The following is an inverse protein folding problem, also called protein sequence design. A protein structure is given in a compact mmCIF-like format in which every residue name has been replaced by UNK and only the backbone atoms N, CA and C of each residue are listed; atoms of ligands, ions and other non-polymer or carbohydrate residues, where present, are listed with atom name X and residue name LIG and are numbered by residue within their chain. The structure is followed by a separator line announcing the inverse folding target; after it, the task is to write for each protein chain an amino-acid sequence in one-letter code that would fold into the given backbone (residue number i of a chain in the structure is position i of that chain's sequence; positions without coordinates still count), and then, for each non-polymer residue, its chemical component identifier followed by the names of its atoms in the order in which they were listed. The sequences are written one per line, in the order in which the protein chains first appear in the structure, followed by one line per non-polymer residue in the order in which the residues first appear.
data_IF_022308234557
#
_entry.id   IF_022308234557
#
_cell.length_a   1.000
_cell.length_b   1.000
_cell.length_c   1.000
_cell.angle_alpha   90.00
_cell.angle_beta   90.00
_cell.angle_gamma   90.00
#
_symmetry.space_group_name_H-M   'P 1'
#
loop_
_entity.id
_entity.type
_entity.pdbx_description
1 polymer ?
#
# COMPACT_ATOMS: atom_id res chain seq x y z
N UNK A 1 6.46 3.33 8.82
CA UNK A 1 5.89 5.14 8.48
C UNK A 1 4.22 5.12 8.80
N UNK A 2 3.93 6.33 9.76
CA UNK A 2 2.53 6.95 10.00
C UNK A 2 2.02 7.81 9.47
N UNK A 3 1.06 8.17 9.70
CA UNK A 3 0.38 9.13 8.85
C UNK A 3 0.17 9.77 10.22
N UNK A 4 0.76 11.69 10.08
CA UNK A 4 1.17 12.05 11.29
C UNK A 4 0.30 13.74 11.54
N UNK A 5 -0.61 13.93 10.28
CA UNK A 5 -1.03 15.03 10.74
C UNK A 5 -2.38 14.48 10.00
N UNK A 6 -3.68 14.78 10.78
CA UNK A 6 -5.10 15.02 10.40
C UNK A 6 -6.30 15.99 10.50
N UNK A 7 -6.70 16.66 9.60
CA UNK A 7 -7.39 16.20 8.35
C UNK A 7 -5.92 15.73 7.75
N UNK A 8 -5.91 14.60 6.93
CA UNK A 8 -4.77 14.90 5.33
C UNK A 8 -4.91 15.95 5.07
N UNK A 9 -3.87 17.21 4.89
CA UNK A 9 -4.36 18.32 3.75
C UNK A 9 -4.29 18.25 2.57
N UNK A 10 -2.99 16.65 1.83
CA UNK A 10 -3.34 16.88 0.42
C UNK A 10 -2.74 15.53 0.11
N UNK A 11 -1.61 15.22 0.57
CA UNK A 11 -0.72 13.91 0.23
C UNK A 11 -0.31 13.54 1.49
N UNK A 12 -0.34 11.95 1.76
CA UNK A 12 0.15 11.22 2.83
C UNK A 12 0.50 10.14 2.70
N UNK A 13 1.59 9.77 3.33
CA UNK A 13 2.45 8.91 3.58
C UNK A 13 2.30 7.74 4.46
N UNK A 14 1.54 6.15 4.13
CA UNK A 14 1.79 5.30 5.33
C UNK A 14 2.23 3.96 4.97
N UNK A 15 2.83 3.04 6.12
CA UNK A 15 2.75 1.41 5.66
C UNK A 15 1.33 0.90 6.11
N UNK A 16 1.25 -0.01 4.58
CA UNK A 16 0.11 -0.92 4.72
C UNK A 16 -0.43 -1.13 5.97
N UNK A 17 0.44 -1.92 6.73
CA UNK A 17 -0.07 -2.17 8.77
C UNK A 17 -0.89 -1.04 9.34
N UNK A 18 -0.54 0.22 8.58
CA UNK A 18 -0.67 2.00 9.39
C UNK A 18 -2.17 2.21 8.35
N UNK A 19 -2.34 1.78 7.56
CA UNK A 19 -3.29 2.08 6.77
C UNK A 19 -5.30 1.69 7.25
N UNK A 20 -5.49 0.95 8.38
CA UNK A 20 -6.33 0.53 9.03
C UNK A 20 -7.46 2.00 9.50
N UNK A 21 -8.30 2.16 8.78
CA UNK A 21 -9.44 3.02 8.83
C UNK A 21 -9.01 4.69 8.48
N UNK A 22 -8.45 4.14 6.96
CA UNK A 22 -7.59 5.65 6.74
C UNK A 22 -8.34 5.41 4.49
N UNK A 23 -9.56 6.06 4.84
CA UNK A 23 -9.79 5.58 3.12
C UNK A 23 -9.55 7.30 2.34
N UNK A 24 -9.08 6.89 1.05
CA UNK A 24 -8.57 7.82 0.41
C UNK A 24 -9.16 7.74 -0.79
N UNK A 25 -9.54 8.74 -1.53
CA UNK A 25 -10.44 9.20 -3.39
C UNK A 25 -8.89 8.23 -3.92
N UNK A 26 -7.95 8.20 -4.14
CA UNK A 26 -6.64 7.55 -4.49
C UNK A 26 -5.69 7.19 -3.48
N UNK A 27 -5.49 5.86 -3.68
CA UNK A 27 -3.86 5.43 -3.48
C UNK A 27 -2.76 5.09 -4.25
N UNK A 28 -2.08 5.50 -3.92
CA UNK A 28 -0.97 4.48 -4.71
C UNK A 28 -0.17 4.08 -3.99
N UNK A 29 0.09 2.58 -4.33
CA UNK A 29 0.73 1.74 -4.00
C UNK A 29 1.93 1.24 -4.41
N UNK A 30 3.17 1.70 -4.30
CA UNK A 30 4.72 1.17 -4.51
C UNK A 30 5.72 0.16 -3.62
N UNK A 31 6.32 0.08 -4.26
CA UNK A 31 7.48 -1.25 -4.01
C UNK A 31 6.78 -2.38 -3.50
N UNK A 32 5.49 -2.83 -4.39
CA UNK A 32 4.69 -4.18 -4.56
C UNK A 32 5.64 -5.50 -4.64
N UNK A 33 5.67 -6.00 -4.10
CA UNK A 33 6.41 -7.17 -3.76
C UNK A 33 5.95 -7.83 -5.68
N UNK A 34 6.68 -8.51 -6.77
CA UNK A 34 6.19 -9.43 -7.52
C UNK A 34 5.84 -10.67 -7.21
N UNK A 35 4.56 -11.13 -7.36
CA UNK A 35 3.92 -12.41 -6.76
C UNK A 35 4.77 -13.96 -7.07
N UNK A 36 5.90 -13.50 -7.42
CA UNK A 36 6.92 -15.09 -7.89
C UNK A 36 6.70 -16.35 -7.09
N UNK A 37 6.69 -15.86 -5.21
CA UNK A 37 6.31 -16.71 -4.66
C UNK A 37 4.94 -16.62 -3.48
N UNK A 38 4.48 -17.69 -3.45
CA UNK A 38 3.78 -18.02 -2.63
C UNK A 38 3.64 -16.83 -1.28
N UNK A 39 2.93 -15.62 -1.54
CA UNK A 39 2.74 -14.86 -0.51
C UNK A 39 2.27 -15.57 0.89
N UNK A 40 2.74 -15.22 2.08
CA UNK A 40 2.07 -15.93 3.69
C UNK A 40 0.84 -14.91 3.75
N UNK A 41 0.19 -15.86 4.25
CA UNK A 41 -1.63 -15.29 4.01
C UNK A 41 -1.42 -14.01 4.82
N UNK A 42 -0.54 -13.76 6.13
CA UNK A 42 -0.42 -12.22 5.98
C UNK A 42 -0.36 -11.05 5.80
N UNK A 43 0.29 -11.37 4.42
CA UNK A 43 0.80 -10.85 3.26
C UNK A 43 -0.66 -10.30 2.70
N UNK A 44 -1.26 -11.09 2.20
CA UNK A 44 -2.73 -11.25 1.45
C UNK A 44 -3.25 -10.59 2.13
N UNK A 45 -3.61 -10.60 3.51
CA UNK A 45 -4.47 -9.59 4.37
C UNK A 45 -4.12 -8.15 4.08
N UNK A 46 -3.23 -7.93 4.22
CA UNK A 46 -2.18 -6.47 4.22
C UNK A 46 -2.77 -5.87 2.58
N UNK A 47 -2.35 -6.56 1.36
CA UNK A 47 -2.31 -6.30 0.22
C UNK A 47 -4.18 -6.25 0.34
N UNK A 48 -5.08 -6.74 0.52
CA UNK A 48 -6.51 -6.29 0.86
C UNK A 48 -6.62 -4.92 1.45
N UNK A 49 -6.38 -5.01 2.66
CA UNK A 49 -6.45 -3.96 3.53
C UNK A 49 -5.70 -2.34 2.33
N UNK A 50 -4.71 -2.74 2.05
CA UNK A 50 -4.36 -1.53 0.90
C UNK A 50 -5.03 -1.62 -0.04
N UNK A 51 -5.52 -1.99 -1.07
CA UNK A 51 -6.44 -1.91 -1.97
C UNK A 51 -7.55 -1.65 -1.79
N UNK A 52 -8.29 -1.65 -0.73
CA UNK A 52 -10.35 -1.85 -0.38
C UNK A 52 -10.26 0.12 0.31
N UNK A 53 -8.31 0.21 0.59
CA UNK A 53 -8.48 1.94 0.72
C UNK A 53 -9.24 3.09 0.31
N UNK A 54 -9.08 2.57 -1.23
CA UNK A 54 -9.51 3.15 -2.78
C UNK A 54 -10.54 3.29 -2.66
N UNK A 55 -11.24 4.40 -2.84
CA UNK A 55 -12.60 5.01 -3.01
C UNK A 55 -13.01 4.95 -4.92
N UNK A 56 -11.76 5.55 -5.65
CA UNK A 56 -11.89 5.74 -6.81
C UNK A 56 -10.86 5.71 -7.80
N UNK A 57 -10.11 5.25 -7.35
CA UNK A 57 -8.35 5.11 -7.99
C UNK A 57 -7.40 3.81 -7.55
N UNK A 58 -6.82 3.12 -7.97
CA UNK A 58 -6.07 2.40 -7.18
C UNK A 58 -4.76 2.23 -8.04
N UNK A 59 -3.79 2.81 -7.95
CA UNK A 59 -2.30 2.29 -8.60
C UNK A 59 -1.43 1.74 -7.90
N UNK A 60 -1.29 0.56 -8.37
CA UNK A 60 -0.12 -0.71 -7.99
C UNK A 60 1.03 -0.67 -8.92
N UNK A 61 2.08 -0.21 -8.00
CA UNK A 61 3.43 -0.19 -8.84
C UNK A 61 4.54 -1.65 -8.06
N UNK A 62 4.41 -2.25 -8.98
CA UNK A 62 5.66 -3.30 -8.68
C UNK A 62 6.83 -3.17 -8.65
N UNK A 63 7.55 -3.50 -7.98
CA UNK A 63 9.32 -3.32 -7.49
C UNK A 63 10.07 -4.03 -8.36
N UNK A 64 10.85 -3.78 -9.50
CA UNK A 64 11.86 -4.92 -10.25
C UNK A 64 13.01 -5.14 -9.08
N UNK A 65 13.17 -6.33 -9.04
CA UNK A 65 14.36 -7.48 -8.17
C UNK A 65 15.47 -6.45 -8.60
N UNK A 66 15.74 -5.88 -7.24
CA UNK A 66 17.33 -5.41 -7.75
C UNK A 66 18.13 -6.17 -8.29
N UNK A 67 19.05 -6.52 -9.45
CA UNK A 67 19.97 -7.25 -9.17
C UNK A 67 21.04 -7.02 -8.66
N UNK A 68 21.40 -7.25 -7.28
CA UNK A 68 22.46 -6.94 -6.38
C UNK A 68 23.92 -7.25 -7.80
N UNK A 69 24.78 -6.49 -7.33
CA UNK A 69 25.95 -6.66 -8.15
C UNK A 69 26.90 -7.35 -7.42
#
# INVERSE_FOLDING_TARGET
YSIRNFPISNISFSEIKNFKGLENEVILLIDFPKQENATPMESKVLHYVAMTRARSLLCVFWSVPKIEK
#
